data_IF_253674916838
#
_entry.id   IF_253674916838
#
_cell.length_a   1.000
_cell.length_b   1.000
_cell.length_c   1.000
_cell.angle_alpha   90.00
_cell.angle_beta   90.00
_cell.angle_gamma   90.00
#
_symmetry.space_group_name_H-M   'P 1'
#
loop_
_entity.id
_entity.type
_entity.pdbx_description
1 polymer ?
#
# COMPACT_ATOMS: atom_id res chain seq x y z
N UNK A 1 -10.84 2.12 2.97
CA UNK A 1 -9.90 1.11 3.87
C UNK A 1 -10.31 -0.34 4.25
N UNK A 2 -10.04 -1.05 3.70
CA UNK A 2 -10.23 -2.16 4.20
C UNK A 2 -9.76 -2.27 5.45
N UNK A 3 -10.68 -2.39 6.46
CA UNK A 3 -9.79 -2.88 8.28
C UNK A 3 -9.13 -3.89 8.37
N UNK A 4 -9.29 -5.01 7.18
CA UNK A 4 -8.84 -6.37 7.17
C UNK A 4 -7.13 -6.14 7.41
N UNK A 5 -6.22 -5.17 7.31
CA UNK A 5 -4.93 -5.26 7.69
C UNK A 5 -4.30 -5.31 8.34
N UNK A 6 -5.39 -4.75 9.55
CA UNK A 6 -4.82 -4.96 11.08
C UNK A 6 -5.56 -5.86 11.75
N UNK A 7 -6.45 -6.67 11.63
CA UNK A 7 -6.91 -8.01 11.52
C UNK A 7 -5.96 -9.07 11.04
N UNK A 8 -5.32 -8.96 10.20
CA UNK A 8 -4.00 -9.97 9.90
C UNK A 8 -2.89 -10.16 10.37
N UNK A 9 -2.14 -8.85 10.79
CA UNK A 9 -0.95 -8.51 11.67
C UNK A 9 -1.93 -9.06 13.42
N UNK A 10 -2.84 -8.79 13.92
CA UNK A 10 -2.78 -9.48 15.07
C UNK A 10 -3.04 -10.57 15.11
N UNK A 11 -3.52 -11.50 14.03
CA UNK A 11 -4.05 -12.72 13.83
C UNK A 11 -2.29 -13.41 13.80
N UNK A 12 -1.47 -12.66 12.88
CA UNK A 12 0.33 -13.06 13.02
C UNK A 12 0.27 -12.96 14.27
N UNK A 13 0.16 -11.85 15.11
CA UNK A 13 0.81 -12.08 16.60
C UNK A 13 0.33 -13.42 17.63
N UNK A 14 -1.34 -13.69 16.97
CA UNK A 14 -1.48 -15.06 18.00
C UNK A 14 -1.05 -15.73 17.37
N UNK A 15 -0.54 -16.27 16.21
CA UNK A 15 -0.02 -17.61 15.66
C UNK A 15 1.37 -17.39 16.14
N UNK A 16 2.14 -15.95 16.31
CA UNK A 16 3.71 -16.49 16.96
C UNK A 16 3.25 -16.28 18.35
N UNK A 17 2.13 -16.26 19.35
CA UNK A 17 2.03 -16.53 20.24
C UNK A 17 2.64 -15.67 21.33
N UNK A 18 2.23 -14.16 20.39
CA UNK A 18 2.86 -12.61 21.19
C UNK A 18 1.54 -12.28 21.31
N UNK A 19 0.34 -12.59 21.34
CA UNK A 19 -0.79 -12.13 21.74
C UNK A 19 -1.95 -13.31 22.15
N UNK A 20 -2.37 -13.25 23.43
CA UNK A 20 -3.22 -14.89 23.68
C UNK A 20 -4.44 -14.54 23.14
N UNK A 21 -4.99 -15.66 22.41
CA UNK A 21 -6.54 -15.81 21.67
C UNK A 21 -7.26 -14.97 22.18
N UNK A 22 -7.44 -14.68 23.76
CA UNK A 22 -8.75 -14.26 24.66
C UNK A 22 -8.20 -13.12 24.46
N UNK A 23 -6.93 -11.92 24.03
CA UNK A 23 -6.72 -10.88 24.20
C UNK A 23 -6.73 -10.25 22.39
N UNK A 24 -7.25 -11.01 21.64
CA UNK A 24 -7.19 -10.78 20.34
C UNK A 24 -8.06 -9.40 20.12
N UNK A 25 -9.36 -9.06 20.59
CA UNK A 25 -10.04 -8.33 20.83
C UNK A 25 -9.75 -6.37 21.63
N UNK A 26 -8.75 -7.06 22.63
CA UNK A 26 -8.35 -6.09 23.22
C UNK A 26 -6.51 -4.84 22.50
N UNK A 27 -6.02 -6.15 21.82
CA UNK A 27 -5.24 -5.63 21.03
C UNK A 27 -5.42 -5.19 19.72
N UNK A 28 -7.09 -5.42 19.14
CA UNK A 28 -7.61 -4.52 17.55
C UNK A 28 -7.88 -3.33 18.43
N UNK A 29 -8.59 -3.22 19.85
CA UNK A 29 -9.10 -1.42 19.73
C UNK A 29 -7.77 -0.83 20.11
N UNK A 30 -6.82 -1.24 20.92
CA UNK A 30 -5.59 -0.62 20.92
C UNK A 30 -5.08 -0.16 19.74
N UNK A 31 -4.17 -0.69 18.70
CA UNK A 31 -4.01 -0.50 17.51
C UNK A 31 -5.44 0.81 17.02
N UNK A 32 -7.00 0.12 16.84
CA UNK A 32 -7.82 1.08 16.07
C UNK A 32 -7.64 2.48 16.92
N UNK A 33 -7.69 2.94 18.41
CA UNK A 33 -7.42 4.00 19.08
C UNK A 33 -6.10 4.66 18.70
N UNK A 34 -5.03 3.50 18.48
CA UNK A 34 -4.06 4.81 17.47
C UNK A 34 -3.92 5.50 16.47
N UNK A 35 -4.94 4.63 15.72
CA UNK A 35 -5.07 5.31 14.12
C UNK A 35 -5.72 5.79 14.07
N UNK A 36 -6.96 5.88 14.92
CA UNK A 36 -8.49 6.88 15.18
C UNK A 36 -8.02 8.21 14.24
N UNK A 37 -6.95 9.15 14.67
CA UNK A 37 -6.77 10.31 14.07
C UNK A 37 -5.72 10.37 12.66
N UNK A 38 -5.39 9.53 12.03
CA UNK A 38 -4.39 9.20 10.68
C UNK A 38 -5.51 8.86 9.62
N UNK A 39 -4.92 9.22 8.84
CA UNK A 39 -5.68 9.08 7.09
C UNK A 39 -4.64 8.58 6.73
N UNK A 40 -4.73 6.91 6.33
CA UNK A 40 -4.21 6.23 5.54
C UNK A 40 -4.85 6.47 3.75
N UNK A 41 -3.86 6.57 2.88
CA UNK A 41 -3.98 6.36 1.41
C UNK A 41 -3.09 5.21 1.13
N UNK A 42 -3.51 3.91 0.87
CA UNK A 42 -3.30 2.46 0.22
C UNK A 42 -3.24 2.89 -0.95
N UNK A 43 -1.80 2.95 -1.88
CA UNK A 43 -1.68 2.68 -3.12
C UNK A 43 -0.77 1.14 -3.26
N UNK A 44 -1.19 0.27 -4.52
CA UNK A 44 -0.89 -1.16 -4.51
C UNK A 44 -0.37 -1.70 -5.86
N UNK A 45 0.23 -2.65 -5.95
CA UNK A 45 0.60 -2.73 -7.26
C UNK A 45 -0.40 -3.13 -8.44
N UNK A 46 -1.64 -3.54 -7.96
CA UNK A 46 -2.98 -3.64 -8.38
C UNK A 46 -3.72 -2.41 -9.08
N UNK A 47 -3.30 -1.07 -8.19
CA UNK A 47 -3.20 -0.14 -8.86
C UNK A 47 -2.51 0.80 -9.73
N UNK A 48 -1.26 0.35 -9.88
CA UNK A 48 -0.23 0.17 -11.06
C UNK A 48 -0.33 0.29 -12.17
N UNK A 49 -0.63 -1.31 -11.83
CA UNK A 49 -1.45 -2.11 -12.85
C UNK A 49 -2.65 -2.13 -13.61
N UNK A 50 -3.41 -1.35 -12.90
CA UNK A 50 -4.74 -0.96 -13.73
C UNK A 50 -4.53 0.61 -14.38
N UNK A 51 -3.81 1.18 -13.94
CA UNK A 51 -3.26 2.53 -14.68
C UNK A 51 -2.45 2.29 -15.26
N UNK A 52 -1.57 1.21 -15.84
CA UNK A 52 -0.63 1.13 -17.07
C UNK A 52 -1.74 0.59 -17.89
N UNK A 53 -2.58 0.09 -17.73
CA UNK A 53 -3.47 -0.90 -18.38
C UNK A 53 -4.54 0.55 -19.14
N UNK A 54 -5.04 1.83 -17.89
CA UNK A 54 -5.58 2.66 -18.56
C UNK A 54 -4.98 3.46 -19.52
N UNK A 55 -3.11 3.54 -19.45
CA UNK A 55 -2.49 4.48 -20.04
C UNK A 55 -1.94 3.61 -21.40
N UNK A 56 -2.62 2.08 -21.80
CA UNK A 56 -2.58 1.29 -22.84
C UNK A 56 -0.75 1.23 -22.92
N UNK A 57 -0.52 1.40 -21.83
CA UNK A 57 0.77 0.65 -21.69
C UNK A 57 1.24 -1.23 -21.32
N UNK A 58 1.69 -1.99 -21.77
CA UNK A 58 2.18 -3.00 -21.15
C UNK A 58 3.01 -3.18 -19.93
N UNK A 59 2.58 -3.44 -18.79
CA UNK A 59 3.98 -3.95 -17.95
C UNK A 59 3.90 -4.99 -17.13
N UNK A 60 5.13 -5.68 -16.48
CA UNK A 60 4.88 -7.18 -15.42
C UNK A 60 4.10 -6.43 -14.43
N UNK A 61 4.45 -7.60 -13.72
CA UNK A 61 3.64 -7.43 -11.78
C UNK A 61 5.33 -6.87 -11.32
N UNK A 62 6.47 -7.46 -11.89
CA UNK A 62 7.72 -7.03 -11.27
C UNK A 62 8.23 -5.61 -11.74
N UNK A 63 7.87 -5.06 -13.26
CA UNK A 63 7.51 -3.51 -13.19
C UNK A 63 6.90 -2.77 -12.28
N UNK A 64 5.65 -3.07 -12.28
CA UNK A 64 4.89 -2.56 -11.59
C UNK A 64 4.95 -2.49 -9.44
N UNK A 65 6.41 -3.51 -9.10
CA UNK A 65 6.24 -3.60 -7.98
C UNK A 65 7.51 -2.51 -7.88
N UNK A 66 8.50 -2.17 -9.03
CA UNK A 66 9.65 -1.57 -9.00
C UNK A 66 9.46 -0.16 -9.35
N UNK A 67 8.04 -0.04 -10.07
CA UNK A 67 7.28 1.23 -9.75
C UNK A 67 6.84 2.23 -9.11
N UNK A 68 5.87 1.22 -8.69
CA UNK A 68 5.54 1.51 -6.42
C UNK A 68 6.69 1.63 -5.88
N UNK A 69 7.51 1.31 -5.59
CA UNK A 69 9.08 1.36 -4.88
C UNK A 69 9.49 2.84 -5.02
N UNK A 70 9.46 3.02 -6.70
CA UNK A 70 10.26 3.94 -6.98
C UNK A 70 8.77 5.17 -6.54
N UNK A 71 7.75 5.22 -6.61
CA UNK A 71 6.78 6.21 -5.56
C UNK A 71 7.05 6.27 -4.19
N UNK A 72 6.87 5.48 -3.58
CA UNK A 72 7.18 5.32 -2.34
C UNK A 72 8.26 5.83 -1.82
N UNK A 73 9.89 5.69 -2.33
CA UNK A 73 10.41 6.56 -2.00
C UNK A 73 11.15 7.83 -2.67
N UNK A 74 10.76 8.26 -4.00
CA UNK A 74 9.84 9.64 -4.17
C UNK A 74 9.54 10.53 -4.49
N UNK A 75 8.16 9.96 -3.87
CA UNK A 75 7.04 11.09 -3.61
C UNK A 75 6.59 12.38 -3.21
N UNK A 76 6.54 13.29 -3.66
CA UNK A 76 6.22 14.62 -3.42
C UNK A 76 5.04 14.89 -2.58
N UNK A 77 5.76 15.47 -1.08
CA UNK A 77 4.80 15.44 0.01
C UNK A 77 3.98 16.69 -0.37
N UNK A 78 4.02 17.50 -0.87
CA UNK A 78 3.31 18.86 -1.35
C UNK A 78 2.10 18.24 -2.47
N UNK A 79 2.37 17.37 -2.98
CA UNK A 79 1.56 16.94 -4.16
C UNK A 79 0.91 15.45 -3.80
N UNK A 80 1.59 14.81 -3.06
CA UNK A 80 1.23 13.33 -2.79
C UNK A 80 0.95 12.14 -3.86
N UNK A 81 0.62 11.12 -3.33
CA UNK A 81 0.49 10.18 -4.64
C UNK A 81 -0.88 10.24 -5.05
N UNK A 82 -1.28 10.34 -6.57
CA UNK A 82 -2.21 10.16 -7.74
C UNK A 82 -2.40 9.22 -8.54
N UNK A 83 -3.71 8.91 -9.19
CA UNK A 83 -3.00 8.28 -11.08
C UNK A 83 -2.89 9.11 -11.96
N UNK A 84 -2.48 10.65 -11.82
CA UNK A 84 -1.51 11.41 -12.80
C UNK A 84 -0.37 11.26 -12.45
N UNK A 85 0.24 10.84 -10.94
CA UNK A 85 1.52 10.70 -10.47
C UNK A 85 1.68 9.50 -10.92
N UNK A 86 1.29 8.39 -11.11
CA UNK A 86 1.23 7.31 -11.40
C UNK A 86 1.19 7.17 -12.96
N UNK A 87 0.62 7.31 -13.67
CA UNK A 87 0.85 7.16 -15.33
C UNK A 87 2.53 7.94 -15.46
N UNK A 88 2.70 9.34 -14.81
CA UNK A 88 4.02 9.68 -14.76
C UNK A 88 5.09 9.04 -14.07
N UNK A 89 4.79 8.07 -13.31
CA UNK A 89 5.95 7.31 -12.70
C UNK A 89 6.30 5.86 -13.80
N UNK A 90 5.08 5.56 -14.43
CA UNK A 90 5.27 4.62 -15.34
C UNK A 90 5.88 4.69 -17.07
N UNK A 91 5.67 6.11 -17.03
CA UNK A 91 6.44 6.95 -18.84
C UNK A 91 7.41 6.59 -18.12
N UNK A 92 8.09 7.53 -17.00
CA UNK A 92 9.36 7.60 -16.42
C UNK A 92 10.23 6.18 -16.37
N UNK A 93 9.91 4.99 -15.86
CA UNK A 93 10.43 4.34 -15.65
C UNK A 93 10.88 3.65 -17.37
N UNK A 94 9.91 3.90 -18.07
CA UNK A 94 10.23 3.08 -19.52
C UNK A 94 11.70 4.20 -20.44
N UNK A 95 11.67 5.12 -19.70
CA UNK A 95 12.37 6.50 -20.64
C UNK A 95 13.82 5.97 -19.21
N UNK A 96 14.27 5.63 -18.66
CA UNK A 96 15.30 5.33 -17.83
C UNK A 96 16.04 4.01 -17.84
N UNK A 97 15.44 2.99 -18.65
CA UNK A 97 15.86 1.56 -19.39
C UNK A 97 16.13 1.56 -20.79
#
# INVERSE_FOLDING_TARGET
MNENWLQKIIEALVLANLVQPFDKQRALDVCKEKVKDEMHVVWDVEDVMTQAGNDLVEITEDDAREILASLHRNHDADVGINWDVISTAIARYFQER
#
